data_IF_624091804959
#
_entry.id   IF_624091804959
#
_cell.length_a   1.000
_cell.length_b   1.000
_cell.length_c   1.000
_cell.angle_alpha   90.00
_cell.angle_beta   90.00
_cell.angle_gamma   90.00
#
_symmetry.space_group_name_H-M   'P 1'
#
loop_
_entity.id
_entity.type
_entity.pdbx_description
1 polymer ?
#
# COMPACT_ATOMS: atom_id res chain seq x y z
N UNK A 1 10.17 20.17 -11.05
CA UNK A 1 11.81 20.54 -10.59
C UNK A 1 11.69 21.39 -9.95
N UNK A 2 10.62 22.16 -9.23
CA UNK A 2 10.65 23.26 -8.17
C UNK A 2 10.19 22.52 -6.62
N UNK A 3 10.32 20.84 -6.93
CA UNK A 3 9.88 20.49 -5.36
C UNK A 3 11.58 20.34 -4.39
N UNK A 4 12.36 20.91 -5.03
CA UNK A 4 14.02 20.51 -4.15
C UNK A 4 14.75 21.47 -3.14
N UNK A 5 14.36 22.55 -3.57
CA UNK A 5 14.47 23.77 -2.81
C UNK A 5 14.17 23.93 -1.22
N UNK A 6 14.77 24.62 0.14
CA UNK A 6 14.37 24.50 1.52
C UNK A 6 14.47 22.96 1.82
N UNK A 7 14.82 23.41 3.29
CA UNK A 7 14.59 21.95 4.93
C UNK A 7 13.37 21.19 4.53
N UNK A 8 13.65 20.10 5.45
CA UNK A 8 12.91 19.06 5.43
C UNK A 8 11.56 19.51 5.59
N UNK A 9 11.02 20.29 6.83
CA UNK A 9 9.99 20.83 6.84
C UNK A 9 9.13 21.01 5.83
N UNK A 10 9.73 22.20 5.20
CA UNK A 10 9.19 23.09 3.86
C UNK A 10 9.24 21.70 2.86
N UNK A 11 9.84 20.92 2.68
CA UNK A 11 9.54 19.86 1.76
C UNK A 11 8.91 18.83 2.11
N UNK A 12 8.28 18.27 3.50
CA UNK A 12 7.05 17.92 3.69
C UNK A 12 5.86 18.53 3.72
N UNK A 13 5.71 19.89 4.35
CA UNK A 13 4.73 20.84 4.01
C UNK A 13 4.34 20.57 2.86
N UNK A 14 4.89 20.63 1.35
CA UNK A 14 5.01 20.98 0.45
C UNK A 14 4.14 19.90 -0.40
N UNK A 15 4.85 18.55 -0.15
CA UNK A 15 4.35 17.47 -0.26
C UNK A 15 2.53 17.06 0.17
N UNK A 16 2.94 17.72 1.58
CA UNK A 16 0.91 17.38 2.13
C UNK A 16 0.25 18.21 1.43
N UNK A 17 0.71 19.33 1.20
CA UNK A 17 -0.49 20.32 0.86
C UNK A 17 -0.70 19.80 -0.87
N UNK A 18 0.12 18.96 -1.51
CA UNK A 18 -0.39 18.50 -2.95
C UNK A 18 -0.92 17.42 -2.96
N UNK A 19 -1.09 16.58 -1.66
CA UNK A 19 -1.41 15.43 -1.70
C UNK A 19 -2.99 15.77 -1.22
N UNK A 20 -3.00 17.04 -0.27
CA UNK A 20 -4.19 17.46 0.27
C UNK A 20 -5.23 18.27 -0.81
N UNK A 21 -4.44 19.01 -1.54
CA UNK A 21 -4.78 19.24 -2.91
C UNK A 21 -5.64 18.34 -3.98
N UNK A 22 -5.02 17.51 -4.21
CA UNK A 22 -5.33 16.15 -5.35
C UNK A 22 -6.44 15.86 -4.52
N UNK A 23 -6.67 15.36 -3.12
CA UNK A 23 -7.92 14.39 -2.28
C UNK A 23 -8.61 15.53 -2.74
N UNK A 24 -8.52 16.73 -2.22
CA UNK A 24 -9.81 17.62 -2.10
C UNK A 24 -10.52 17.66 -4.11
N UNK A 25 -9.67 17.77 -4.86
CA UNK A 25 -10.22 17.64 -6.15
C UNK A 25 -11.23 16.25 -6.21
N UNK A 26 -9.84 15.12 -6.10
CA UNK A 26 -10.85 13.53 -6.24
C UNK A 26 -12.58 13.67 -5.60
N UNK A 27 -12.16 14.56 -4.02
CA UNK A 27 -13.92 14.66 -3.75
C UNK A 27 -15.02 15.46 -4.12
N UNK A 28 -14.27 16.34 -5.05
CA UNK A 28 -15.12 17.20 -5.66
C UNK A 28 -15.84 16.87 -6.69
N UNK A 29 -14.68 16.18 -7.35
CA UNK A 29 -15.25 15.45 -8.61
C UNK A 29 -16.06 14.64 -8.41
N UNK A 30 -15.67 13.62 -7.56
CA UNK A 30 -17.10 12.36 -7.09
C UNK A 30 -18.04 12.74 -6.91
N UNK A 31 -18.11 13.84 -6.16
CA UNK A 31 -19.48 14.71 -5.66
C UNK A 31 -20.13 14.96 -6.69
N UNK A 32 -19.44 15.42 -7.54
CA UNK A 32 -20.39 16.36 -8.83
C UNK A 32 -20.71 15.15 -9.61
N UNK A 33 -19.69 14.06 -10.08
CA UNK A 33 -20.04 12.86 -10.95
C UNK A 33 -21.64 12.45 -10.46
N UNK A 34 -21.63 11.97 -9.01
CA UNK A 34 -22.87 11.50 -8.02
C UNK A 34 -23.85 12.75 -7.99
N UNK A 35 -23.56 13.74 -8.07
CA UNK A 35 -25.04 14.75 -8.41
C UNK A 35 -25.51 14.79 -9.91
N UNK A 36 -24.73 14.23 -11.30
CA UNK A 36 -24.80 14.40 -12.44
C UNK A 36 -25.97 13.36 -12.62
N UNK A 37 -25.60 12.01 -12.04
CA UNK A 37 -26.01 10.74 -12.60
C UNK A 37 -27.26 10.56 -11.59
N UNK A 38 -27.54 11.31 -10.72
CA UNK A 38 -29.16 11.06 -9.91
C UNK A 38 -28.57 9.75 -9.14
N UNK A 39 -26.66 9.40 -8.38
CA UNK A 39 -27.06 8.08 -7.65
C UNK A 39 -26.92 8.73 -6.24
N UNK A 40 -27.69 7.91 -5.46
CA UNK A 40 -28.40 7.85 -4.18
C UNK A 40 -26.87 7.10 -3.55
N UNK A 41 -26.25 8.08 -2.66
CA UNK A 41 -24.52 7.60 -2.33
C UNK A 41 -25.29 6.39 -1.72
N UNK A 42 -23.98 5.66 -2.01
CA UNK A 42 -24.36 4.46 -0.91
C UNK A 42 -24.26 4.41 0.81
N UNK A 43 -25.22 5.58 1.25
CA UNK A 43 -25.74 5.80 2.05
C UNK A 43 -25.74 4.43 3.10
N UNK A 44 -26.14 3.33 2.90
CA UNK A 44 -25.74 2.58 3.88
C UNK A 44 -24.23 1.50 3.97
N UNK A 45 -23.69 2.02 2.88
CA UNK A 45 -21.78 1.47 3.60
C UNK A 45 -21.43 2.58 4.04
N UNK A 46 -21.47 3.82 3.99
CA UNK A 46 -21.04 5.38 4.72
C UNK A 46 -21.66 4.63 6.31
N UNK A 47 -22.91 4.45 6.84
CA UNK A 47 -23.84 4.28 7.85
C UNK A 47 -22.86 2.90 8.63
N UNK A 48 -22.46 2.00 7.46
CA UNK A 48 -22.33 1.01 8.09
C UNK A 48 -20.48 0.78 8.44
N UNK A 49 -19.94 1.59 7.82
CA UNK A 49 -18.50 2.18 7.99
C UNK A 49 -18.19 3.00 9.12
N UNK A 50 -19.16 3.89 9.21
CA UNK A 50 -19.15 4.82 10.28
C UNK A 50 -19.36 3.96 12.01
N UNK A 51 -20.80 3.23 11.76
CA UNK A 51 -20.81 2.23 12.75
C UNK A 51 -19.97 0.83 12.88
N UNK A 52 -19.09 0.77 12.31
CA UNK A 52 -18.07 -0.56 11.96
C UNK A 52 -16.76 -0.11 12.77
N UNK A 53 -16.27 1.29 12.74
CA UNK A 53 -15.79 2.21 13.25
C UNK A 53 -15.97 2.33 14.27
N UNK A 54 -17.31 2.40 15.17
CA UNK A 54 -17.52 3.12 16.02
C UNK A 54 -17.88 5.02 16.16
N UNK A 55 -18.00 5.02 15.25
CA UNK A 55 -18.35 6.89 15.04
C UNK A 55 -19.94 6.75 14.39
N UNK A 56 -20.71 5.51 14.41
CA UNK A 56 -22.33 5.49 14.15
C UNK A 56 -23.37 5.84 15.13
N UNK A 57 -23.89 6.42 14.57
CA UNK A 57 -24.94 6.27 15.52
C UNK A 57 -25.86 4.45 15.88
N UNK A 58 -25.63 3.97 16.89
CA UNK A 58 -25.94 2.79 17.73
C UNK A 58 -27.21 2.73 17.39
N UNK A 59 -28.25 2.63 17.05
CA UNK A 59 -29.86 2.63 16.73
C UNK A 59 -30.08 2.11 15.21
N UNK A 60 -29.02 2.12 14.50
CA UNK A 60 -29.45 1.40 12.97
C UNK A 60 -29.56 0.58 12.68
N UNK A 61 -30.75 -0.48 12.20
CA UNK A 61 -30.68 -1.64 12.91
C UNK A 61 -29.97 -2.94 11.30
N UNK A 62 -29.71 -2.11 10.30
CA UNK A 62 -29.18 -2.33 9.12
C UNK A 62 -28.04 -2.75 9.45
N UNK A 63 -27.21 -1.79 9.78
CA UNK A 63 -25.49 -1.34 10.27
C UNK A 63 -25.52 -2.69 11.78
N UNK A 64 -26.30 -2.44 11.98
CA UNK A 64 -25.75 -3.54 13.01
C UNK A 64 -26.12 -5.30 12.64
N UNK A 65 -27.08 -5.14 12.09
CA UNK A 65 -27.34 -6.94 10.99
C UNK A 65 -26.05 -7.08 10.15
N UNK A 66 -25.78 -6.11 10.01
CA UNK A 66 -24.38 -6.30 8.80
C UNK A 66 -22.88 -7.02 9.89
N UNK A 67 -22.70 -5.95 11.06
CA UNK A 67 -22.03 -5.72 12.34
C UNK A 67 -21.87 -7.52 13.10
N UNK A 68 -23.18 -8.12 13.18
CA UNK A 68 -23.35 -9.47 13.23
C UNK A 68 -22.85 -10.47 12.34
N UNK A 69 -22.84 -10.24 10.73
CA UNK A 69 -22.35 -11.38 9.94
C UNK A 69 -21.05 -11.32 9.78
N UNK A 70 -21.04 -12.76 9.64
CA UNK A 70 -19.37 -12.92 9.94
C UNK A 70 -19.13 -12.31 8.51
N UNK A 71 -19.32 -12.44 7.25
CA UNK A 71 -18.58 -11.67 6.17
C UNK A 71 -18.21 -10.19 6.24
N UNK A 72 -18.30 -9.66 7.29
CA UNK A 72 -18.36 -8.42 7.28
C UNK A 72 -17.37 -8.04 8.78
N UNK A 73 -17.26 -9.35 9.37
CA UNK A 73 -16.46 -9.74 10.40
C UNK A 73 -14.94 -9.52 9.99
N UNK A 74 -14.03 -9.36 10.75
CA UNK A 74 -12.43 -9.52 11.09
C UNK A 74 -11.75 -11.03 10.26
N UNK A 75 -11.31 -10.86 9.45
CA UNK A 75 -10.58 -11.83 8.85
C UNK A 75 -9.73 -13.20 10.20
N UNK A 76 -10.49 -14.35 9.98
CA UNK A 76 -9.76 -15.03 10.50
C UNK A 76 -8.79 -15.61 10.17
N UNK A 77 -7.72 -15.91 11.20
CA UNK A 77 -6.40 -16.33 10.82
C UNK A 77 -6.08 -17.47 10.10
N UNK A 78 -7.22 -18.47 10.50
CA UNK A 78 -7.10 -19.82 9.36
C UNK A 78 -6.73 -19.38 8.11
N UNK A 79 -7.44 -18.14 7.44
CA UNK A 79 -7.21 -17.60 5.90
C UNK A 79 -6.11 -17.50 5.98
N UNK A 80 -5.25 -16.84 6.56
CA UNK A 80 -3.40 -17.22 6.47
C UNK A 80 -2.82 -18.23 6.72
N UNK A 81 -3.19 -19.92 7.43
CA UNK A 81 -2.76 -21.26 7.27
C UNK A 81 -3.36 -21.35 5.99
N UNK A 82 -4.07 -21.10 5.35
CA UNK A 82 -4.59 -21.56 4.10
C UNK A 82 -4.16 -21.31 3.05
N UNK A 83 -3.59 -20.18 2.63
CA UNK A 83 -2.72 -18.59 2.40
C UNK A 83 -1.22 -19.34 1.74
N UNK A 84 -0.54 -19.84 3.20
CA UNK A 84 0.35 -20.09 3.31
C UNK A 84 0.86 -22.16 3.15
N UNK A 85 -0.30 -22.74 3.18
CA UNK A 85 -0.23 -23.83 2.38
C UNK A 85 -0.57 -23.82 0.90
N UNK A 86 -0.64 -22.98 0.26
CA UNK A 86 -0.02 -22.27 -1.32
C UNK A 86 1.21 -22.00 -1.49
N UNK A 87 1.78 -21.45 -0.56
CA UNK A 87 2.97 -21.15 -0.81
C UNK A 87 2.95 -19.66 -0.97
N UNK A 88 1.72 -19.09 -1.67
CA UNK A 88 1.42 -17.42 -1.81
C UNK A 88 1.81 -17.19 -0.88
N UNK A 89 1.64 -17.11 0.02
CA UNK A 89 1.81 -16.21 1.37
C UNK A 89 2.99 -15.75 1.74
N UNK A 90 3.99 -16.95 1.62
CA UNK A 90 5.38 -17.14 1.63
C UNK A 90 6.16 -15.88 0.29
N UNK A 91 6.24 -16.09 -0.47
CA UNK A 91 6.05 -15.28 -1.45
C UNK A 91 5.76 -13.81 -1.98
N UNK A 92 4.37 -13.58 -1.65
CA UNK A 92 3.80 -12.24 -1.33
C UNK A 92 4.50 -11.52 -0.16
N UNK A 93 4.82 -12.04 1.26
CA UNK A 93 5.57 -11.43 2.09
C UNK A 93 6.79 -10.95 1.67
N UNK A 94 7.96 -12.41 1.21
CA UNK A 94 8.98 -11.86 0.99
C UNK A 94 9.74 -10.58 -0.46
N UNK A 95 8.18 -10.59 -1.27
CA UNK A 95 8.52 -9.60 -2.23
C UNK A 95 7.92 -8.21 -1.46
N UNK A 96 6.72 -8.47 -0.73
CA UNK A 96 6.27 -6.96 0.36
C UNK A 96 7.93 -6.15 1.59
N UNK A 97 8.16 -7.57 1.90
CA UNK A 97 9.84 -6.67 2.55
C UNK A 97 10.45 -6.09 1.81
N UNK A 98 11.22 -6.62 0.67
CA UNK A 98 12.39 -6.21 0.05
C UNK A 98 11.23 -4.93 -0.44
N UNK A 99 10.42 -4.77 -1.17
CA UNK A 99 10.14 -3.56 -1.87
C UNK A 99 9.14 -2.49 -0.86
N UNK A 100 9.25 -2.82 0.24
CA UNK A 100 8.96 -1.42 1.27
C UNK A 100 10.07 -1.03 1.79
N UNK A 101 11.31 -2.01 2.20
CA UNK A 101 12.69 -1.63 2.11
C UNK A 101 13.36 -0.74 1.44
N UNK A 102 13.04 -0.87 -0.01
CA UNK A 102 13.48 0.14 -1.04
C UNK A 102 12.94 1.08 -0.69
N UNK A 103 11.26 1.10 -0.61
CA UNK A 103 10.45 2.61 -0.80
C UNK A 103 10.80 3.50 0.57
N UNK A 104 11.55 2.69 1.26
CA UNK A 104 11.47 3.46 2.82
C UNK A 104 13.08 4.03 2.41
N UNK A 105 14.13 3.66 2.22
CA UNK A 105 15.22 4.37 1.14
C UNK A 105 15.23 5.14 0.66
N UNK A 106 14.66 5.01 -0.46
CA UNK A 106 14.13 6.12 -1.11
C UNK A 106 13.73 7.28 -1.00
N UNK A 107 12.26 7.13 0.05
CA UNK A 107 11.55 7.85 0.83
C UNK A 107 12.78 8.72 1.90
N UNK A 108 13.65 8.46 2.66
CA UNK A 108 14.25 8.87 3.37
C UNK A 108 15.50 9.48 2.42
N UNK A 109 16.01 9.00 1.50
CA UNK A 109 16.78 9.50 0.41
C UNK A 109 16.11 10.80 -0.06
N UNK A 110 15.12 10.91 -0.20
CA UNK A 110 14.26 11.92 -1.18
C UNK A 110 13.79 13.12 0.05
N UNK A 111 13.65 12.95 1.27
CA UNK A 111 13.83 13.83 2.04
C UNK A 111 14.89 14.50 2.49
N UNK A 112 16.03 13.22 3.01
CA UNK A 112 17.10 13.81 3.79
C UNK A 112 18.03 14.49 2.54
N UNK A 113 18.52 15.73 2.93
CA UNK A 113 19.38 16.71 2.31
C UNK A 113 20.72 16.32 2.23
N UNK A 114 21.12 15.65 1.17
CA UNK A 114 22.83 15.11 0.68
C UNK A 114 23.53 14.63 1.82
N UNK A 115 23.28 15.19 2.94
CA UNK A 115 24.36 14.65 4.17
C UNK A 115 24.99 13.24 4.98
N UNK A 116 23.93 12.73 4.53
CA UNK A 116 23.86 11.34 5.30
C UNK A 116 24.51 10.41 3.85
N UNK A 117 25.19 10.72 2.86
CA UNK A 117 25.28 9.68 1.91
C UNK A 117 26.30 8.58 1.55
N UNK A 118 27.44 8.94 2.86
CA UNK A 118 28.35 7.73 2.68
C UNK A 118 27.96 6.53 2.72
N UNK A 119 27.71 6.42 3.81
CA UNK A 119 27.53 4.67 4.50
C UNK A 119 26.85 3.87 3.40
N UNK A 120 25.43 4.54 2.37
CA UNK A 120 24.84 4.30 1.58
C UNK A 120 25.07 4.05 0.29
N UNK A 121 26.04 5.30 0.26
CA UNK A 121 27.03 5.48 -1.36
C UNK A 121 27.18 4.07 -2.10
N UNK A 122 27.74 3.12 -1.40
CA UNK A 122 28.03 2.10 -1.70
C UNK A 122 26.79 0.95 -2.30
N UNK A 123 25.90 1.48 -2.15
CA UNK A 123 24.76 1.04 -2.71
C UNK A 123 24.09 1.82 -3.79
N UNK A 124 24.64 2.82 -4.04
CA UNK A 124 24.36 3.97 -5.17
C UNK A 124 24.16 3.07 -6.64
N UNK A 125 24.92 2.41 -6.99
CA UNK A 125 25.16 1.97 -8.12
C UNK A 125 23.86 0.70 -8.40
N UNK A 126 23.14 1.23 -7.53
CA UNK A 126 21.63 0.25 -7.57
C UNK A 126 20.61 1.71 -7.36
N UNK A 127 20.38 2.31 -8.80
CA UNK A 127 19.72 3.22 -9.23
C UNK A 127 18.20 2.31 -9.18
N UNK A 128 17.51 1.68 -8.13
CA UNK A 128 16.32 1.59 -7.66
C UNK A 128 15.68 3.02 -7.64
N UNK A 129 15.55 3.45 -8.91
CA UNK A 129 14.26 4.36 -9.09
C UNK A 129 13.06 3.48 -8.91
N UNK A 130 12.11 3.21 -8.11
CA UNK A 130 10.95 2.63 -7.29
C UNK A 130 10.15 3.46 -8.42
N UNK A 131 9.78 2.49 -9.54
CA UNK A 131 8.84 3.22 -10.77
C UNK A 131 7.49 3.47 -10.18
N UNK A 132 6.70 4.53 -10.25
CA UNK A 132 6.02 4.94 -9.52
C UNK A 132 4.55 3.67 -9.83
N UNK A 133 4.99 2.98 -10.87
CA UNK A 133 4.07 1.38 -11.01
C UNK A 133 3.82 0.89 -9.76
N UNK A 134 5.41 0.37 -9.36
CA UNK A 134 5.41 -0.27 -8.11
C UNK A 134 5.35 0.46 -7.16
N UNK A 135 5.29 1.43 -6.52
CA UNK A 135 4.67 2.31 -6.01
C UNK A 135 3.62 2.16 -5.51
N UNK A 136 3.08 2.99 -6.62
CA UNK A 136 1.15 2.69 -6.63
C UNK A 136 0.90 1.34 -6.01
N UNK A 137 1.16 -0.05 -6.60
CA UNK A 137 0.72 -1.20 -6.63
C UNK A 137 1.34 -1.58 -4.87
N UNK A 138 2.70 -1.03 -4.22
CA UNK A 138 2.93 -1.57 -3.11
C UNK A 138 1.88 -0.99 -1.61
N UNK A 139 1.41 0.75 -2.30
CA UNK A 139 -0.04 1.32 -1.72
C UNK A 139 -0.94 0.51 -1.93
N UNK A 140 -1.49 0.09 -2.71
CA UNK A 140 -2.64 -0.61 -3.25
C UNK A 140 -2.48 -2.34 -2.20
N UNK A 141 -1.69 -2.91 -2.25
CA UNK A 141 -1.44 -3.83 -1.33
C UNK A 141 -1.57 -3.94 0.26
N UNK A 142 -1.19 -2.52 0.60
CA UNK A 142 -1.02 -2.45 1.73
C UNK A 142 -2.92 -1.64 2.23
N UNK A 143 -3.27 -0.98 1.26
CA UNK A 143 -4.71 -0.72 1.77
C UNK A 143 -5.63 -1.68 1.44
N UNK A 144 -5.29 -2.81 0.61
CA UNK A 144 -6.32 -4.18 0.54
C UNK A 144 -6.18 -5.10 1.51
N UNK A 145 -4.56 -4.77 2.40
CA UNK A 145 -4.61 -6.01 3.27
C UNK A 145 -5.50 -5.32 4.33
N UNK A 146 -5.04 -3.92 4.92
CA UNK A 146 -5.87 -3.65 5.81
C UNK A 146 -7.44 -3.48 5.70
N UNK A 147 -8.20 -3.30 4.42
CA UNK A 147 -9.40 -3.60 3.63
C UNK A 147 -9.82 -5.31 4.20
N UNK A 148 -9.25 -6.32 4.23
CA UNK A 148 -9.68 -7.64 3.52
C UNK A 148 -9.72 -7.93 5.69
N UNK A 149 -8.25 -7.76 6.28
CA UNK A 149 -8.48 -7.86 7.53
C UNK A 149 -9.08 -6.73 8.30
N UNK A 150 -9.90 -5.80 8.18
CA UNK A 150 -11.13 -5.19 8.73
C UNK A 150 -12.56 -6.11 8.35
N UNK A 151 -12.22 -6.38 6.80
CA UNK A 151 -13.45 -6.97 6.47
C UNK A 151 -13.30 -8.19 5.54
N UNK A 152 -13.70 -9.64 6.24
CA UNK A 152 -13.71 -10.52 5.76
C UNK A 152 -14.34 -11.14 4.24
N UNK A 153 -14.99 -10.18 3.86
CA UNK A 153 -15.46 -10.43 2.14
C UNK A 153 -14.22 -9.55 1.05
N UNK A 154 -13.46 -8.73 1.44
CA UNK A 154 -12.59 -7.90 1.53
C UNK A 154 -11.48 -8.92 0.95
N UNK A 155 -11.72 -9.89 1.33
CA UNK A 155 -10.01 -11.25 1.18
C UNK A 155 -9.75 -11.65 -0.19
N UNK A 156 -11.26 -11.23 -0.77
CA UNK A 156 -11.28 -12.06 -2.22
C UNK A 156 -10.47 -10.66 -2.96
N UNK A 157 -10.36 -9.80 -3.13
CA UNK A 157 -9.84 -8.22 -3.95
C UNK A 157 -8.58 -8.20 -3.41
N UNK A 158 -8.24 -8.77 -2.31
CA UNK A 158 -6.71 -8.76 -1.63
C UNK A 158 -5.71 -9.91 -2.15
N UNK A 159 -6.49 -11.39 -2.33
CA UNK A 159 -6.19 -12.55 -2.44
C UNK A 159 -5.34 -12.22 -4.01
N UNK A 160 -6.47 -11.66 -4.81
CA UNK A 160 -6.33 -11.20 -6.23
C UNK A 160 -5.01 -10.19 -6.58
N UNK A 161 -4.63 -9.30 -6.03
CA UNK A 161 -3.47 -8.45 -5.69
C UNK A 161 -2.49 -9.09 -5.08
N UNK A 162 -2.51 -9.85 -4.43
CA UNK A 162 -0.96 -10.72 -3.60
C UNK A 162 -0.61 -11.89 -5.06
N UNK A 163 -1.83 -12.17 -5.49
CA UNK A 163 -1.03 -13.19 -6.46
C UNK A 163 -0.21 -12.05 -7.58
N UNK A 164 -1.34 -11.15 -8.40
CA UNK A 164 -0.06 -10.35 -9.29
C UNK A 164 0.81 -9.70 -8.23
N UNK A 165 0.60 -9.44 -7.29
CA UNK A 165 1.85 -8.64 -6.58
C UNK A 165 3.00 -9.83 -6.34
N UNK A 166 2.62 -10.62 -6.12
CA UNK A 166 3.64 -11.60 -5.73
C UNK A 166 4.28 -11.93 -6.95
N UNK A 167 4.06 -12.39 -8.10
CA UNK A 167 4.48 -12.62 -9.52
C UNK A 167 5.11 -11.71 -10.56
N UNK A 168 5.10 -10.29 -10.02
CA UNK A 168 5.44 -9.41 -10.18
C UNK A 168 6.74 -9.04 -9.83
N UNK A 169 7.19 -9.31 -8.44
CA UNK A 169 8.29 -9.38 -7.48
C UNK A 169 9.04 -10.76 -8.02
N UNK A 170 8.08 -12.17 -8.30
CA UNK A 170 9.23 -12.71 -8.37
C UNK A 170 9.96 -12.80 -10.16
N UNK A 171 9.09 -12.11 -10.71
CA UNK A 171 9.67 -11.66 -12.04
C UNK A 171 10.65 -10.42 -12.35
N UNK A 172 10.79 -9.96 -11.56
CA UNK A 172 11.39 -8.62 -11.16
C UNK A 172 12.76 -8.86 -10.92
N UNK A 173 13.89 -8.63 -11.88
CA UNK A 173 15.20 -8.52 -11.97
C UNK A 173 15.84 -7.27 -10.51
N UNK A 174 15.29 -6.39 -10.07
CA UNK A 174 15.71 -5.29 -9.38
C UNK A 174 15.29 -6.53 -7.82
N UNK A 175 14.38 -7.14 -7.59
CA UNK A 175 14.05 -7.51 -6.45
C UNK A 175 15.36 -8.85 -6.34
N UNK A 176 15.58 -9.66 -7.38
CA UNK A 176 16.29 -10.84 -7.14
C UNK A 176 17.79 -9.81 -6.92
N UNK A 177 18.37 -8.67 -7.90
CA UNK A 177 18.89 -7.95 -7.15
C UNK A 177 19.37 -7.36 -5.82
N UNK A 178 18.46 -7.12 -5.23
CA UNK A 178 18.21 -7.12 -3.72
C UNK A 178 18.77 -8.33 -2.83
N UNK A 179 18.03 -9.24 -3.20
CA UNK A 179 17.98 -10.69 -2.36
C UNK A 179 19.21 -11.04 -2.54
N UNK A 180 19.65 -11.43 -3.96
CA UNK A 180 21.31 -11.80 -4.09
C UNK A 180 22.29 -11.33 -3.26
N UNK A 181 22.42 -9.86 -2.85
CA UNK A 181 23.05 -8.77 -2.22
C UNK A 181 22.97 -9.14 -1.02
N UNK A 182 21.80 -9.41 -0.10
CA UNK A 182 21.52 -9.65 1.15
C UNK A 182 21.87 -10.85 1.70
N UNK A 183 21.53 -11.87 0.68
CA UNK A 183 22.27 -13.54 0.82
C UNK A 183 23.82 -13.57 0.87
N UNK A 184 24.60 -12.43 0.97
CA UNK A 184 26.13 -12.72 0.65
C UNK A 184 26.22 -13.52 -0.33
N UNK A 185 25.72 -14.01 -1.74
CA UNK A 185 26.46 -15.02 -2.42
C UNK A 185 26.61 -13.76 -3.70
N UNK A 186 27.12 -12.58 -3.73
CA UNK A 186 27.84 -11.54 -4.70
C UNK A 186 29.24 -12.31 -5.11
N UNK A 187 29.49 -13.41 -5.40
CA UNK A 187 30.22 -13.67 -6.28
C UNK A 187 30.52 -12.70 -7.39
N UNK A 188 30.98 -11.64 -7.02
CA UNK A 188 32.20 -10.78 -7.89
C UNK A 188 33.22 -11.68 -9.13
N UNK A 189 32.49 -12.71 -9.99
CA UNK A 189 33.12 -12.86 -10.83
C UNK A 189 32.46 -13.01 -11.94
N UNK A 190 32.89 -12.81 -12.86
CA UNK A 190 32.91 -12.84 -14.02
C UNK A 190 32.06 -11.62 -15.54
N UNK A 191 33.42 -10.78 -15.55
CA UNK A 191 34.70 -10.70 -16.50
C UNK A 191 33.99 -11.15 -18.19
#
# INVERSE_FOLDING_TARGET
KNLKKGGLLHRLGKLILHALLVLCLTLLINKFIKRILNLESDEHIFKFLKAKFGFGATRDFDANLYLCEEAFGLLPLNTFSRLSDTLLFYVYIFVLFFMTVAAVIVAFRNLSGSNQVQFMAKMEECTITLKPDAAYNLIHTVLFGCLALSTMRMKYLWTSHMCVFASFGLCSTEVWKLTLRCIHLYTSQRV
#
